data_IF_042871929956
#
_entry.id   IF_042871929956
#
_cell.length_a   1.000
_cell.length_b   1.000
_cell.length_c   1.000
_cell.angle_alpha   90.00
_cell.angle_beta   90.00
_cell.angle_gamma   90.00
#
_symmetry.space_group_name_H-M   'P 1'
#
loop_
_entity.id
_entity.type
_entity.pdbx_description
1 polymer ?
#
# COMPACT_ATOMS: atom_id res chain seq x y z
N UNK A 1 101.06 23.06 0.93
CA UNK A 1 101.08 23.69 -0.31
C UNK A 1 100.60 22.70 -1.15
N UNK A 2 99.23 23.52 -1.28
CA UNK A 2 98.40 22.76 -2.31
C UNK A 2 97.73 23.91 -3.44
N UNK A 3 98.62 22.77 -4.36
CA UNK A 3 98.50 23.78 -5.79
C UNK A 3 96.88 23.89 -6.73
N UNK A 4 96.97 25.35 -6.76
CA UNK A 4 95.72 25.76 -7.92
C UNK A 4 95.79 25.28 -9.47
N UNK A 5 96.60 24.18 -9.87
CA UNK A 5 96.43 23.85 -11.06
C UNK A 5 95.35 22.90 -11.42
N UNK A 6 94.66 22.47 -10.23
CA UNK A 6 92.93 21.65 -11.10
C UNK A 6 92.13 22.63 -11.43
N UNK A 7 92.10 23.49 -11.45
CA UNK A 7 91.19 24.20 -11.60
C UNK A 7 90.94 24.76 -13.23
N UNK A 8 91.53 24.32 -13.97
CA UNK A 8 91.29 24.92 -15.27
C UNK A 8 91.00 23.44 -16.14
N UNK A 9 91.03 22.44 -16.20
CA UNK A 9 90.56 21.50 -17.18
C UNK A 9 89.42 20.55 -17.00
N UNK A 10 88.58 21.31 -16.50
CA UNK A 10 87.68 20.55 -16.62
C UNK A 10 85.99 21.41 -17.50
N UNK A 11 86.89 22.85 -18.41
CA UNK A 11 85.85 23.34 -18.81
C UNK A 11 86.36 23.25 -20.46
N UNK A 12 85.05 21.75 -20.87
CA UNK A 12 85.69 21.56 -22.79
C UNK A 12 85.09 19.91 -22.76
N UNK A 13 83.90 19.92 -22.15
CA UNK A 13 83.16 18.72 -22.32
C UNK A 13 81.76 18.84 -22.09
N UNK A 14 80.78 19.50 -23.29
CA UNK A 14 79.30 19.21 -22.98
C UNK A 14 79.04 20.05 -23.36
N UNK A 15 78.93 20.96 -24.80
CA UNK A 15 77.78 21.87 -25.49
C UNK A 15 77.07 20.56 -26.10
N UNK A 16 76.07 20.19 -25.67
CA UNK A 16 75.04 19.30 -26.05
C UNK A 16 73.46 20.03 -25.61
N UNK A 17 73.45 20.47 -26.38
CA UNK A 17 71.42 21.11 -26.21
C UNK A 17 70.64 20.60 -25.60
N UNK A 18 69.68 21.00 -24.60
CA UNK A 18 68.74 20.84 -25.22
C UNK A 18 67.45 21.98 -24.22
N UNK A 19 66.69 22.22 -24.88
CA UNK A 19 65.88 23.46 -24.77
C UNK A 19 64.96 23.35 -23.26
N UNK A 20 65.01 24.37 -22.29
CA UNK A 20 64.23 24.27 -21.68
C UNK A 20 62.50 24.32 -21.97
N UNK A 21 62.11 22.97 -22.50
CA UNK A 21 60.77 22.77 -22.38
C UNK A 21 59.80 23.39 -21.03
N UNK A 22 59.35 24.23 -20.60
CA UNK A 22 58.54 24.82 -19.56
C UNK A 22 57.73 23.31 -19.98
N UNK A 23 57.45 22.70 -18.55
CA UNK A 23 56.42 21.96 -18.60
C UNK A 23 55.03 22.87 -18.71
N UNK A 24 54.40 22.64 -19.53
CA UNK A 24 52.88 23.28 -19.78
C UNK A 24 51.91 22.39 -19.38
N UNK A 25 51.04 22.84 -17.69
CA UNK A 25 50.09 22.43 -17.74
C UNK A 25 49.67 21.22 -18.36
N UNK A 26 49.42 20.01 -17.60
CA UNK A 26 48.44 18.52 -18.19
C UNK A 26 47.49 19.04 -18.19
N UNK A 27 46.82 18.18 -19.24
CA UNK A 27 45.32 18.27 -18.93
C UNK A 27 45.17 17.45 -18.49
N UNK A 28 43.83 17.94 -17.19
CA UNK A 28 43.90 17.01 -16.32
C UNK A 28 43.52 15.53 -16.88
N UNK A 29 43.98 14.85 -16.72
CA UNK A 29 43.33 13.19 -17.07
C UNK A 29 42.25 12.82 -15.96
N UNK A 30 41.37 13.02 -16.17
CA UNK A 30 40.19 12.02 -15.44
C UNK A 30 40.45 10.78 -14.73
N UNK A 31 41.46 10.70 -14.12
CA UNK A 31 41.96 9.37 -13.75
C UNK A 31 40.30 9.01 -13.07
N UNK A 32 39.66 7.82 -13.90
CA UNK A 32 38.47 7.29 -12.99
C UNK A 32 39.06 6.57 -12.60
N UNK A 33 39.03 7.37 -11.00
CA UNK A 33 39.21 6.76 -9.95
C UNK A 33 37.84 5.29 -9.75
N UNK A 34 38.20 4.17 -10.48
CA UNK A 34 37.23 3.15 -9.53
C UNK A 34 36.50 3.49 -8.47
N UNK A 35 35.34 4.46 -8.66
CA UNK A 35 34.71 4.37 -7.19
C UNK A 35 33.96 3.62 -7.00
N UNK A 36 34.61 2.51 -6.27
CA UNK A 36 33.91 1.50 -5.28
C UNK A 36 32.82 2.09 -4.67
N UNK A 37 31.72 1.95 -5.45
CA UNK A 37 30.19 2.12 -4.89
C UNK A 37 30.42 1.83 -2.90
N UNK A 38 30.96 2.67 -2.65
CA UNK A 38 31.19 2.08 -0.77
C UNK A 38 29.79 2.37 -0.46
N UNK A 39 29.32 1.17 0.22
CA UNK A 39 27.82 1.05 0.77
C UNK A 39 27.03 2.09 0.56
N UNK A 40 26.19 2.63 -0.58
CA UNK A 40 25.31 3.31 -0.50
C UNK A 40 24.74 3.32 0.79
N UNK A 41 24.95 3.84 1.90
CA UNK A 41 23.84 4.61 2.69
C UNK A 41 22.23 4.21 2.22
N UNK A 42 21.71 3.87 1.92
CA UNK A 42 20.37 4.50 1.45
C UNK A 42 19.41 4.79 2.42
N UNK A 43 19.25 6.48 2.16
CA UNK A 43 19.03 7.48 2.71
C UNK A 43 17.57 6.91 3.56
N UNK A 44 17.80 6.93 4.37
CA UNK A 44 16.40 6.38 5.66
C UNK A 44 14.71 7.11 4.90
N UNK A 45 14.52 7.61 4.29
CA UNK A 45 13.28 7.65 3.08
C UNK A 45 13.28 6.81 2.32
N UNK A 46 14.00 5.63 1.63
CA UNK A 46 13.97 4.81 0.54
C UNK A 46 13.98 3.41 1.38
N UNK A 47 13.99 3.62 2.70
CA UNK A 47 13.87 2.24 3.53
C UNK A 47 12.72 1.22 3.36
N UNK A 48 12.40 0.48 2.45
CA UNK A 48 11.06 -0.52 2.63
C UNK A 48 11.12 -1.33 3.51
N UNK A 49 10.16 -0.97 5.32
CA UNK A 49 10.23 -1.95 6.26
C UNK A 49 9.73 -3.45 5.58
N UNK A 50 10.76 -4.46 6.19
CA UNK A 50 10.70 -5.53 5.75
C UNK A 50 9.00 -6.34 6.20
N UNK A 51 8.82 -5.62 7.17
CA UNK A 51 7.56 -5.94 7.79
C UNK A 51 6.70 -4.99 8.29
N UNK A 52 5.45 -4.43 8.44
CA UNK A 52 4.42 -3.53 8.93
C UNK A 52 3.68 -4.15 9.98
N UNK A 53 3.54 -4.16 11.09
CA UNK A 53 2.66 -4.44 12.47
C UNK A 53 1.90 -3.09 12.95
N UNK A 54 0.86 -3.13 12.52
CA UNK A 54 -0.01 -2.01 12.98
C UNK A 54 -0.21 -2.19 14.46
N UNK A 55 0.33 -1.48 15.57
CA UNK A 55 -0.44 -1.56 16.53
C UNK A 55 -1.80 -1.49 17.14
N UNK A 56 -2.26 -2.52 18.07
CA UNK A 56 -4.06 -2.52 18.03
C UNK A 56 -4.17 -1.30 18.77
N UNK A 57 -5.35 -0.52 17.80
CA UNK A 57 -6.18 0.44 17.82
C UNK A 57 -7.04 0.62 18.68
N UNK A 58 -7.57 1.76 19.84
CA UNK A 58 -8.54 1.82 21.08
C UNK A 58 -9.97 2.28 20.24
N UNK A 59 -11.05 1.59 21.18
CA UNK A 59 -12.32 1.91 20.63
C UNK A 59 -12.60 3.58 20.28
N UNK A 60 -12.90 3.85 19.07
CA UNK A 60 -12.77 5.59 18.54
C UNK A 60 -14.36 5.62 18.97
N UNK A 61 -15.15 6.66 19.77
CA UNK A 61 -16.55 6.88 19.01
C UNK A 61 -16.71 8.29 19.28
N UNK A 62 -17.44 8.63 17.75
CA UNK A 62 -18.05 9.81 18.00
C UNK A 62 -19.51 10.68 17.88
N UNK A 63 -20.11 10.74 18.61
CA UNK A 63 -21.95 10.80 19.06
C UNK A 63 -22.26 11.70 17.58
N UNK A 64 -21.66 12.60 17.54
CA UNK A 64 -22.02 13.45 16.36
C UNK A 64 -20.89 14.45 15.42
N UNK A 65 -20.02 13.30 15.65
CA UNK A 65 -18.59 13.54 15.36
C UNK A 65 -18.31 13.24 13.59
N UNK A 66 -16.99 13.33 13.11
CA UNK A 66 -16.49 13.04 12.21
C UNK A 66 -15.03 11.88 12.71
N UNK A 67 -15.22 10.73 12.50
CA UNK A 67 -13.80 9.70 12.31
C UNK A 67 -13.48 9.36 11.34
N UNK A 68 -12.16 10.19 11.11
CA UNK A 68 -11.38 10.30 9.72
C UNK A 68 -10.38 9.22 9.79
N UNK A 69 -9.86 7.93 9.30
CA UNK A 69 -8.79 7.45 9.74
C UNK A 69 -7.96 7.03 8.46
N UNK A 70 -6.55 7.65 8.18
CA UNK A 70 -5.99 7.16 7.00
C UNK A 70 -4.85 6.29 7.08
N UNK A 71 -4.73 4.93 6.97
CA UNK A 71 -3.74 4.38 6.80
C UNK A 71 -2.74 4.08 5.22
N UNK A 72 -1.30 4.57 5.05
CA UNK A 72 -1.05 4.11 3.54
C UNK A 72 0.39 3.52 4.44
N UNK A 73 0.47 2.21 4.17
CA UNK A 73 1.71 1.34 4.22
C UNK A 73 2.50 0.38 2.90
N UNK A 74 3.64 0.14 2.90
CA UNK A 74 4.16 -0.44 1.83
C UNK A 74 5.85 -1.17 2.74
N UNK A 75 5.36 -2.89 2.39
CA UNK A 75 5.82 -3.69 3.32
C UNK A 75 6.60 -4.71 2.58
N UNK A 76 7.51 -5.50 2.50
CA UNK A 76 7.38 -6.76 1.76
C UNK A 76 6.21 -7.63 3.01
N UNK A 77 5.98 -7.86 4.16
CA UNK A 77 4.61 -8.07 4.72
C UNK A 77 4.06 -7.12 5.47
N UNK A 78 2.80 -6.89 5.22
CA UNK A 78 2.11 -6.21 6.05
C UNK A 78 0.83 -6.97 6.64
N UNK A 79 1.13 -6.93 8.12
CA UNK A 79 0.35 -7.40 9.06
C UNK A 79 -0.59 -6.45 9.87
N UNK A 80 -1.83 -6.53 10.23
CA UNK A 80 -2.47 -5.89 10.91
C UNK A 80 -2.75 -6.82 12.02
N UNK A 81 -3.05 -6.25 13.36
CA UNK A 81 -3.83 -7.05 14.10
C UNK A 81 -5.17 -6.60 14.07
N UNK A 82 -5.89 -7.25 15.04
CA UNK A 82 -7.02 -6.77 15.32
C UNK A 82 -7.43 -5.18 15.44
N UNK A 83 -8.33 -4.67 15.07
CA UNK A 83 -8.66 -3.27 15.29
C UNK A 83 -10.14 -3.06 16.22
N UNK A 84 -9.99 -2.26 16.30
CA UNK A 84 -11.15 -2.23 17.45
C UNK A 84 -12.74 -0.99 17.24
N UNK A 85 -13.43 -1.18 18.00
CA UNK A 85 -14.93 -0.45 17.31
C UNK A 85 -15.15 0.89 17.38
N UNK A 86 -15.79 1.21 16.00
CA UNK A 86 -16.29 2.95 15.63
C UNK A 86 -17.50 2.78 15.51
N UNK A 87 -17.75 4.08 15.66
CA UNK A 87 -19.09 4.44 16.30
C UNK A 87 -19.20 5.64 16.07
N UNK A 88 -20.24 5.98 15.44
CA UNK A 88 -20.99 7.61 15.34
C UNK A 88 -22.42 7.16 15.24
N UNK A 89 -23.00 7.26 15.58
CA UNK A 89 -24.30 7.51 15.74
C UNK A 89 -25.15 8.36 15.13
N UNK A 90 -24.57 9.81 15.03
CA UNK A 90 -25.15 10.62 13.75
C UNK A 90 -23.83 11.32 13.80
N UNK A 91 -23.05 10.24 12.69
CA UNK A 91 -21.60 11.36 12.43
C UNK A 91 -20.96 10.69 10.92
N UNK A 92 -19.89 10.93 10.55
CA UNK A 92 -19.91 10.24 9.11
C UNK A 92 -18.56 10.07 10.33
N UNK A 93 -18.02 8.11 9.23
CA UNK A 93 -16.70 7.51 9.38
C UNK A 93 -16.40 7.15 8.03
N UNK A 94 -15.32 7.88 7.78
CA UNK A 94 -14.43 7.84 6.54
C UNK A 94 -13.08 7.16 6.91
N UNK A 95 -12.92 5.86 6.40
CA UNK A 95 -11.74 5.11 6.81
C UNK A 95 -11.23 4.91 5.22
N UNK A 96 -9.78 5.51 5.33
CA UNK A 96 -9.15 4.65 3.89
C UNK A 96 -7.60 4.13 3.99
N UNK A 97 -7.70 2.96 3.29
CA UNK A 97 -6.63 2.09 3.58
C UNK A 97 -5.86 1.83 2.23
N UNK A 98 -4.99 2.41 2.04
CA UNK A 98 -3.59 1.60 0.55
C UNK A 98 -2.84 1.11 1.24
N UNK A 99 -2.56 -0.43 0.84
CA UNK A 99 -1.79 -1.00 1.22
C UNK A 99 -1.45 -2.20 0.68
N UNK A 100 -0.04 -1.91 0.61
CA UNK A 100 0.99 -2.48 -1.11
C UNK A 100 2.02 -3.21 -0.62
N UNK A 101 2.13 -4.65 -0.44
CA UNK A 101 3.04 -5.67 0.16
C UNK A 101 3.30 -6.87 -0.50
N UNK A 102 4.18 -8.00 -0.71
CA UNK A 102 4.23 -9.22 -1.21
C UNK A 102 3.25 -9.92 -1.04
N UNK A 103 3.16 -9.79 0.51
CA UNK A 103 2.28 -10.60 0.93
C UNK A 103 1.35 -9.80 2.14
N UNK A 104 -0.07 -10.18 1.87
CA UNK A 104 -0.87 -9.11 3.28
C UNK A 104 -1.82 -10.06 4.09
N UNK A 105 -1.42 -9.87 5.35
CA UNK A 105 -2.60 -10.73 6.39
C UNK A 105 -3.12 -10.05 6.90
N UNK A 106 -4.38 -10.09 7.16
CA UNK A 106 -5.00 -9.28 7.81
C UNK A 106 -5.67 -10.52 8.60
N UNK A 107 -5.81 -9.52 10.01
CA UNK A 107 -6.61 -10.42 11.10
C UNK A 107 -7.89 -9.95 11.06
N UNK A 108 -9.04 -10.63 11.76
CA UNK A 108 -10.58 -10.41 11.89
C UNK A 108 -10.34 -8.86 12.54
N UNK A 109 -11.01 -7.77 11.69
CA UNK A 109 -11.87 -6.74 11.89
C UNK A 109 -13.12 -6.36 12.84
N UNK A 110 -13.22 -5.11 13.48
CA UNK A 110 -14.28 -5.03 14.84
C UNK A 110 -15.26 -4.19 14.12
N UNK A 111 -16.66 -4.17 14.34
CA UNK A 111 -17.77 -3.51 14.21
C UNK A 111 -17.65 -1.88 13.60
N UNK A 112 -18.03 -1.95 12.39
CA UNK A 112 -18.46 -0.21 12.12
C UNK A 112 -19.54 0.12 12.18
N UNK A 113 -19.88 0.99 13.31
CA UNK A 113 -21.63 1.52 13.25
C UNK A 113 -21.94 2.81 13.36
N UNK A 114 -22.76 3.26 12.39
CA UNK A 114 -23.53 4.58 11.95
C UNK A 114 -24.84 4.52 11.66
N UNK A 115 -25.25 4.44 13.12
CA UNK A 115 -27.42 4.23 13.17
C UNK A 115 -28.25 5.30 12.51
N UNK A 116 -27.39 6.83 12.08
CA UNK A 116 -28.17 7.45 10.81
C UNK A 116 -26.90 8.48 10.77
N UNK A 117 -26.04 7.97 10.46
CA UNK A 117 -24.90 8.55 10.07
C UNK A 117 -24.19 8.04 8.35
N UNK A 118 -22.91 8.25 7.82
CA UNK A 118 -22.40 7.96 6.81
C UNK A 118 -21.42 6.60 7.16
N UNK A 119 -21.42 6.26 6.70
CA UNK A 119 -19.78 5.20 6.54
C UNK A 119 -19.04 5.49 5.55
N UNK A 120 -18.31 5.63 5.23
CA UNK A 120 -17.30 5.56 3.49
C UNK A 120 -16.30 4.82 3.73
N UNK A 121 -15.62 3.86 3.03
CA UNK A 121 -14.66 3.21 3.05
C UNK A 121 -13.83 2.87 2.19
N UNK A 122 -12.82 2.87 1.94
CA UNK A 122 -12.03 3.54 0.51
C UNK A 122 -10.87 2.10 1.00
N UNK A 123 -10.47 0.93 0.39
CA UNK A 123 -9.71 -0.04 0.48
C UNK A 123 -8.60 -0.28 -0.87
N UNK A 124 -7.63 0.24 -1.34
CA UNK A 124 -6.61 0.24 -2.30
C UNK A 124 -5.63 -1.22 -1.88
N UNK A 125 -5.73 -2.68 -2.22
CA UNK A 125 -4.78 -3.73 -1.38
C UNK A 125 -4.32 -4.11 -2.67
N UNK A 126 -2.68 -4.14 -3.00
CA UNK A 126 -1.91 -4.81 -4.08
C UNK A 126 -1.11 -5.72 -3.41
N UNK A 127 -0.66 -6.99 -3.50
CA UNK A 127 0.26 -7.67 -3.26
C UNK A 127 0.14 -9.13 -4.15
N UNK A 128 1.08 -9.68 -4.27
CA UNK A 128 1.41 -11.12 -4.65
C UNK A 128 -0.03 -11.78 -4.25
N UNK A 129 0.45 -12.28 -3.39
CA UNK A 129 -0.91 -13.00 -2.33
C UNK A 129 -1.58 -12.13 -1.73
N UNK A 130 -2.11 -12.04 -1.12
CA UNK A 130 -3.55 -11.39 -0.20
C UNK A 130 -4.56 -13.04 0.22
N UNK A 131 -4.43 -12.54 1.87
CA UNK A 131 -5.13 -13.62 2.37
C UNK A 131 -6.28 -12.52 3.41
N UNK A 132 -7.31 -12.87 3.35
CA UNK A 132 -8.33 -11.86 4.43
C UNK A 132 -9.01 -12.51 4.79
N UNK A 133 -8.72 -12.97 6.18
CA UNK A 133 -10.15 -13.91 7.23
C UNK A 133 -10.66 -12.64 7.31
N UNK A 134 -12.09 -13.44 7.82
CA UNK A 134 -13.40 -13.02 8.27
C UNK A 134 -13.33 -10.77 8.20
N UNK A 135 -14.06 -10.37 7.64
CA UNK A 135 -14.46 -9.17 7.70
C UNK A 135 -15.47 -9.00 9.11
N UNK A 136 -15.81 -8.04 9.48
CA UNK A 136 -16.60 -7.60 10.36
C UNK A 136 -17.82 -6.72 10.13
N UNK A 137 -19.11 -6.97 11.15
CA UNK A 137 -20.20 -6.16 10.20
C UNK A 137 -20.02 -4.53 10.12
N UNK A 138 -20.44 -4.03 9.00
CA UNK A 138 -20.99 -2.87 9.05
C UNK A 138 -22.50 -2.80 9.31
N UNK A 139 -22.59 -1.50 9.41
CA UNK A 139 -24.42 -1.30 10.05
C UNK A 139 -24.80 0.19 9.96
N UNK A 140 -25.32 0.44 9.11
CA UNK A 140 -26.09 1.93 9.23
C UNK A 140 -27.51 1.81 8.88
N UNK A 141 -28.33 1.70 10.00
CA UNK A 141 -29.50 1.44 9.99
C UNK A 141 -30.65 2.34 9.32
N UNK A 142 -30.48 3.38 9.45
CA UNK A 142 -30.93 4.37 8.61
C UNK A 142 -30.41 5.69 8.16
N UNK A 143 -29.01 4.83 7.91
CA UNK A 143 -27.68 5.77 7.02
C UNK A 143 -27.50 5.09 5.96
N UNK A 144 -25.99 6.16 5.56
CA UNK A 144 -25.77 5.67 4.33
C UNK A 144 -24.39 4.83 4.28
N UNK A 145 -24.05 3.16 3.91
CA UNK A 145 -22.65 2.89 3.60
C UNK A 145 -22.36 3.00 2.29
N UNK A 146 -20.96 3.50 1.92
CA UNK A 146 -20.51 3.62 0.65
C UNK A 146 -18.96 2.90 0.84
N UNK A 147 -18.70 1.79 -0.17
CA UNK A 147 -17.56 0.90 -0.10
C UNK A 147 -17.13 0.62 -0.97
N UNK A 148 -15.66 1.37 -1.50
CA UNK A 148 -14.65 0.92 -2.39
C UNK A 148 -14.01 0.27 -2.53
N UNK A 149 -13.65 -0.82 -2.71
CA UNK A 149 -12.84 -1.60 -2.58
C UNK A 149 -11.97 -2.04 -4.43
N UNK A 150 -10.76 -1.67 -4.34
CA UNK A 150 -9.98 -2.18 -5.27
C UNK A 150 -8.55 -3.11 -4.82
N UNK A 151 -8.76 -4.22 -5.16
CA UNK A 151 -7.95 -5.14 -4.97
C UNK A 151 -7.07 -6.38 -6.09
N UNK A 152 -5.87 -6.48 -6.11
CA UNK A 152 -4.92 -6.54 -7.30
C UNK A 152 -4.25 -7.61 -6.46
N UNK A 153 -4.44 -9.06 -7.08
CA UNK A 153 -3.31 -9.55 -6.04
C UNK A 153 -2.96 -10.88 -7.81
N UNK A 154 -2.01 -11.86 -7.80
CA UNK A 154 -1.99 -12.94 -8.37
C UNK A 154 -2.80 -14.23 -7.94
N UNK A 155 -2.45 -14.41 -6.91
CA UNK A 155 -3.20 -14.91 -5.64
C UNK A 155 -4.32 -14.57 -4.75
N UNK A 156 -5.67 -14.36 -4.79
CA UNK A 156 -6.69 -14.27 -3.58
C UNK A 156 -7.39 -15.36 -2.92
N UNK A 157 -7.21 -15.58 -1.53
CA UNK A 157 -7.82 -16.06 -0.75
C UNK A 157 -8.94 -15.12 -0.30
N UNK A 158 -10.02 -15.57 -0.33
CA UNK A 158 -11.20 -14.62 0.52
C UNK A 158 -12.29 -15.57 1.22
N UNK A 159 -11.64 -15.88 2.36
CA UNK A 159 -12.83 -16.53 3.26
C UNK A 159 -14.12 -15.53 3.37
N UNK A 160 -15.22 -16.23 3.92
CA UNK A 160 -16.77 -16.21 4.16
C UNK A 160 -15.87 -14.45 4.95
N UNK A 161 -16.80 -13.53 4.21
CA UNK A 161 -17.11 -12.25 4.78
C UNK A 161 -18.33 -11.73 5.30
N UNK A 162 -18.80 -10.78 6.19
CA UNK A 162 -19.70 -10.95 6.96
C UNK A 162 -20.86 -9.44 6.57
N UNK A 163 -21.79 -9.99 7.23
CA UNK A 163 -22.81 -8.74 6.53
C UNK A 163 -22.59 -7.45 6.76
N UNK A 164 -23.12 -6.89 5.50
CA UNK A 164 -23.72 -5.14 5.35
C UNK A 164 -24.79 -5.22 5.28
N UNK A 165 -25.27 -3.70 6.53
CA UNK A 165 -26.79 -3.89 6.91
C UNK A 165 -27.06 -2.33 6.84
N UNK A 166 -28.28 -1.53 6.02
CA UNK A 166 -28.73 -0.59 5.97
C UNK A 166 -30.41 -1.04 6.16
N UNK A 167 -30.74 -1.74 7.16
CA UNK A 167 -32.18 -2.03 6.89
C UNK A 167 -33.21 -0.97 6.08
N UNK A 168 -32.91 0.41 6.52
CA UNK A 168 -34.16 1.44 5.95
C UNK A 168 -32.82 2.35 5.05
N UNK A 169 -31.49 2.40 4.90
CA UNK A 169 -30.65 2.89 3.97
C UNK A 169 -29.99 2.76 2.81
N UNK A 170 -29.06 3.37 2.75
CA UNK A 170 -28.54 3.00 1.43
C UNK A 170 -27.19 2.14 1.15
N UNK A 171 -27.14 1.33 0.82
CA UNK A 171 -25.67 0.65 0.78
C UNK A 171 -25.54 1.25 -0.70
N UNK A 172 -23.94 1.52 -1.14
CA UNK A 172 -23.38 1.79 -2.33
C UNK A 172 -21.99 0.55 -2.44
N UNK A 173 -21.99 -0.29 -3.28
CA UNK A 173 -20.29 -0.97 -3.00
C UNK A 173 -19.96 -0.79 -4.78
N UNK A 174 -18.60 -0.26 -4.65
CA UNK A 174 -17.87 -0.64 -5.59
C UNK A 174 -16.41 -1.41 -5.41
N UNK A 175 -17.07 -2.16 -6.24
CA UNK A 175 -15.99 -3.46 -6.20
C UNK A 175 -14.96 -3.59 -7.17
N UNK A 176 -13.56 -3.81 -7.57
CA UNK A 176 -12.47 -3.67 -8.49
C UNK A 176 -11.73 -5.45 -8.21
N UNK A 177 -12.13 -6.37 -8.32
CA UNK A 177 -11.05 -7.38 -7.96
C UNK A 177 -10.51 -7.31 -9.38
N UNK A 178 -9.07 -7.91 -9.58
CA UNK A 178 -8.12 -8.46 -10.58
C UNK A 178 -7.04 -9.24 -9.51
N UNK A 179 -7.21 -10.78 -10.00
CA UNK A 179 -6.33 -11.58 -9.71
C UNK A 179 -5.99 -13.28 -10.74
N UNK A 180 -4.94 -13.74 -11.03
CA UNK A 180 -4.69 -14.79 -11.71
C UNK A 180 -5.59 -15.32 -11.15
N UNK A 181 -5.41 -15.99 -9.92
CA UNK A 181 -6.23 -17.56 -9.21
C UNK A 181 -6.82 -16.57 -7.85
N UNK A 182 -8.45 -16.91 -8.18
CA UNK A 182 -9.33 -15.95 -6.86
C UNK A 182 -10.50 -17.24 -6.38
N UNK A 183 -10.10 -17.71 -5.35
CA UNK A 183 -10.72 -18.81 -4.31
C UNK A 183 -12.01 -18.16 -3.28
N UNK A 184 -13.11 -18.15 -3.62
CA UNK A 184 -14.14 -17.02 -3.19
C UNK A 184 -15.07 -18.17 -1.97
N UNK A 185 -14.69 -18.66 -1.06
CA UNK A 185 -15.68 -19.00 -0.33
C UNK A 185 -17.44 -18.29 -0.52
N UNK A 186 -18.21 -19.23 0.29
CA UNK A 186 -19.52 -18.42 0.23
C UNK A 186 -19.84 -17.02 0.73
N UNK A 187 -19.96 -16.28 0.29
CA UNK A 187 -20.14 -14.68 0.55
C UNK A 187 -21.08 -14.11 1.38
N UNK A 188 -21.32 -13.78 2.28
CA UNK A 188 -22.53 -13.42 2.96
C UNK A 188 -23.16 -11.98 2.74
N UNK A 189 -24.38 -11.66 3.23
CA UNK A 189 -25.40 -11.50 2.65
C UNK A 189 -25.22 -9.57 2.99
N UNK A 190 -25.52 -8.79 1.73
CA UNK A 190 -25.40 -7.70 1.76
C UNK A 190 -27.28 -7.29 1.83
N UNK A 191 -27.38 -6.75 2.86
CA UNK A 191 -29.28 -6.44 3.53
C UNK A 191 -29.71 -5.14 3.89
N UNK A 192 -30.66 -4.78 2.68
CA UNK A 192 -30.89 -3.33 3.10
C UNK A 192 -32.85 -3.77 2.87
N UNK A 193 -33.42 -4.64 3.83
CA UNK A 193 -34.83 -4.34 3.66
C UNK A 193 -36.03 -4.11 3.75
N UNK A 194 -35.52 -2.27 3.72
CA UNK A 194 -36.60 -1.51 3.56
C UNK A 194 -35.71 -0.31 2.32
N UNK A 195 -34.55 -0.71 2.26
CA UNK A 195 -33.45 0.37 1.90
C UNK A 195 -32.96 0.32 0.46
N UNK A 196 -32.07 0.41 -0.09
CA UNK A 196 -31.41 0.55 -1.75
C UNK A 196 -30.16 0.02 -1.39
N UNK A 197 -30.00 -1.04 -2.62
CA UNK A 197 -28.45 -1.48 -2.54
C UNK A 197 -28.05 -1.39 -4.16
N UNK A 198 -27.06 -0.52 -4.51
CA UNK A 198 -26.27 -0.47 -5.85
C UNK A 198 -25.09 -1.28 -5.42
N UNK A 199 -24.99 -2.06 -6.25
CA UNK A 199 -23.52 -2.71 -6.53
C UNK A 199 -23.01 -2.70 -7.99
N UNK A 200 -21.43 -2.32 -7.83
CA UNK A 200 -20.91 -1.98 -9.04
C UNK A 200 -19.52 -3.13 -8.95
N UNK A 201 -19.61 -3.93 -10.05
CA UNK A 201 -18.45 -4.84 -9.84
C UNK A 201 -17.65 -4.94 -11.01
N UNK A 202 -16.59 -5.21 -10.91
CA UNK A 202 -15.43 -5.71 -12.18
C UNK A 202 -14.37 -6.81 -11.57
N UNK A 203 -15.17 -7.98 -11.84
CA UNK A 203 -14.06 -9.09 -11.29
C UNK A 203 -13.44 -9.37 -12.88
N UNK A 204 -11.91 -9.62 -12.70
CA UNK A 204 -11.28 -10.33 -13.78
C UNK A 204 -10.55 -11.77 -12.81
N UNK A 205 -10.49 -12.80 -13.36
CA UNK A 205 -9.15 -13.85 -13.52
C UNK A 205 -9.42 -14.55 -13.94
N UNK A 206 -8.31 -15.49 -14.56
CA UNK A 206 -7.89 -16.48 -15.55
C UNK A 206 -7.85 -17.85 -14.54
N UNK A 207 -8.30 -17.88 -13.59
CA UNK A 207 -9.05 -19.05 -12.70
C UNK A 207 -9.58 -18.80 -11.29
N UNK A 208 -11.06 -19.02 -11.40
CA UNK A 208 -12.21 -18.97 -10.27
C UNK A 208 -12.54 -19.99 -9.57
N UNK A 209 -12.54 -20.75 -8.35
CA UNK A 209 -13.28 -21.13 -7.21
C UNK A 209 -14.27 -20.30 -6.51
N UNK A 210 -15.67 -20.68 -6.98
CA UNK A 210 -16.62 -20.20 -6.12
C UNK A 210 -17.84 -21.14 -6.14
N UNK A 211 -17.97 -21.40 -4.54
CA UNK A 211 -18.97 -22.39 -3.91
C UNK A 211 -20.18 -21.03 -3.59
N UNK A 212 -21.46 -21.88 -3.84
CA UNK A 212 -23.05 -21.01 -3.30
C UNK A 212 -22.50 -19.79 -3.12
N UNK A 213 -23.36 -18.96 -3.74
CA UNK A 213 -23.51 -17.32 -3.10
C UNK A 213 -24.30 -17.69 -2.02
N UNK A 214 -24.34 -16.53 -1.12
CA UNK A 214 -25.01 -16.42 -0.17
C UNK A 214 -25.80 -14.87 -0.96
N UNK A 215 -27.22 -14.69 -1.04
CA UNK A 215 -28.30 -13.64 -1.76
C UNK A 215 -27.86 -11.88 -0.71
N UNK A 216 -27.01 -11.36 -2.00
CA UNK A 216 -28.31 -9.75 -1.70
C UNK A 216 -29.78 -9.59 -1.60
N UNK A 217 -30.09 -9.36 -0.32
CA UNK A 217 -31.75 -9.05 -0.36
C UNK A 217 -31.70 -7.94 0.56
N UNK A 218 -32.89 -7.53 -0.48
CA UNK A 218 -33.86 -6.24 0.02
C UNK A 218 -35.32 -6.54 -0.46
N UNK A 219 -35.61 -7.58 0.77
CA UNK A 219 -37.20 -7.82 0.96
C UNK A 219 -38.47 -7.08 0.28
N UNK A 220 -38.21 -5.81 0.61
CA UNK A 220 -38.77 -4.57 0.60
C UNK A 220 -38.41 -3.47 -0.11
N UNK A 221 -37.32 -3.56 -0.34
CA UNK A 221 -36.18 -2.46 -1.08
C UNK A 221 -35.98 -2.72 -2.52
N UNK A 222 -34.38 -1.96 -3.30
CA UNK A 222 -34.41 -1.92 -4.41
C UNK A 222 -33.28 -2.44 -4.76
N UNK A 223 -32.79 -3.26 -5.39
CA UNK A 223 -31.24 -3.95 -5.87
C UNK A 223 -31.12 -3.46 -6.78
N UNK A 224 -29.88 -2.77 -7.47
CA UNK A 224 -29.18 -2.40 -8.77
C UNK A 224 -27.81 -2.82 -8.90
N UNK A 225 -27.83 -3.94 -9.46
CA UNK A 225 -26.72 -4.43 -9.98
C UNK A 225 -25.98 -4.00 -11.09
N UNK A 226 -24.51 -4.06 -11.46
CA UNK A 226 -23.88 -3.51 -12.44
C UNK A 226 -22.49 -4.20 -12.51
N UNK A 227 -22.34 -5.32 -13.69
CA UNK A 227 -21.07 -6.24 -13.51
C UNK A 227 -20.38 -5.73 -15.01
N UNK A 228 -18.76 -5.84 -15.01
CA UNK A 228 -17.90 -5.70 -15.93
C UNK A 228 -17.06 -6.51 -16.28
#
# INVERSE_FOLDING_TARGET
LFSTQTVLAALLVGLAGQAVAHPMPMPLRRTFAERSLAALDTISAYKRADTNTIPAEVPTMAPNGVIEEYQNKRADTNTIPAEVPTMAPNGVIEEYQNKRADTNTIPAEVPTMAPNGVIEEYQNKRADTNTIPAEVPTMAPNGVIEEYQNKRADTNTIPAEVPTMAPNGVIEEYQNKRADTNTIPAEVPTMAPNGVIEEYQNKRADTNTIPAEVPTMAPNGVIEEYQN
#
